data_IF_038378332299
#
_entry.id   IF_038378332299
#
_cell.length_a   1.000
_cell.length_b   1.000
_cell.length_c   1.000
_cell.angle_alpha   90.00
_cell.angle_beta   90.00
_cell.angle_gamma   90.00
#
_symmetry.space_group_name_H-M   'P 1'
#
loop_
_entity.id
_entity.type
_entity.pdbx_description
1 polymer ?
#
# COMPACT_ATOMS: atom_id res chain seq x y z
N UNK A 1 -57.03 -40.62 26.60
CA UNK A 1 -55.67 -40.83 26.37
C UNK A 1 -54.80 -39.31 26.86
N UNK A 2 -53.99 -39.64 27.47
CA UNK A 2 -53.11 -38.52 27.57
C UNK A 2 -51.92 -38.57 26.66
N UNK A 3 -51.65 -36.61 26.87
CA UNK A 3 -50.70 -36.27 26.72
C UNK A 3 -49.42 -36.39 26.12
N UNK A 4 -48.94 -35.57 25.18
CA UNK A 4 -47.44 -34.86 25.18
C UNK A 4 -47.94 -33.34 24.59
N UNK A 5 -47.15 -32.87 25.59
CA UNK A 5 -46.51 -31.00 24.87
C UNK A 5 -45.56 -30.97 23.23
N UNK A 6 -45.91 -30.14 22.95
CA UNK A 6 -44.59 -28.93 23.24
C UNK A 6 -44.68 -28.17 21.67
N UNK A 7 -44.29 -26.66 22.25
CA UNK A 7 -44.64 -25.28 21.84
C UNK A 7 -43.40 -24.99 21.29
N UNK A 8 -43.45 -24.77 20.38
CA UNK A 8 -42.43 -24.19 19.98
C UNK A 8 -42.40 -21.97 19.21
N UNK A 9 -42.39 -21.31 20.34
CA UNK A 9 -42.44 -20.01 19.88
C UNK A 9 -41.23 -19.69 19.09
N UNK A 10 -41.69 -19.42 17.91
CA UNK A 10 -40.59 -18.71 16.90
C UNK A 10 -40.66 -16.92 17.05
N UNK A 11 -39.40 -16.35 17.79
CA UNK A 11 -39.26 -15.47 17.93
C UNK A 11 -38.82 -14.57 16.89
N UNK A 12 -39.88 -13.35 16.99
CA UNK A 12 -39.39 -12.07 16.18
C UNK A 12 -38.11 -11.86 15.80
N UNK A 13 -37.11 -12.00 14.33
CA UNK A 13 -36.03 -11.69 13.80
C UNK A 13 -36.57 -10.26 13.33
N UNK A 14 -36.46 -9.35 14.25
CA UNK A 14 -36.60 -7.92 13.99
C UNK A 14 -35.72 -7.35 12.71
N UNK A 15 -36.29 -6.44 11.94
CA UNK A 15 -36.05 -5.63 11.13
C UNK A 15 -35.26 -4.85 11.87
N UNK A 16 -33.88 -4.30 12.02
CA UNK A 16 -32.93 -3.13 12.28
C UNK A 16 -31.36 -3.22 11.90
N UNK A 17 -31.71 -3.27 10.17
CA UNK A 17 -30.26 -2.73 10.24
C UNK A 17 -29.98 -1.06 10.04
N UNK A 18 -29.94 -0.57 10.99
CA UNK A 18 -29.03 0.12 11.32
C UNK A 18 -28.80 0.77 12.40
N UNK A 19 -27.50 0.21 12.26
CA UNK A 19 -25.86 1.00 13.82
C UNK A 19 -24.78 1.17 12.75
N UNK A 20 -24.69 2.12 11.84
CA UNK A 20 -23.27 3.07 12.12
C UNK A 20 -23.06 3.47 12.98
N UNK A 21 -22.11 2.83 13.96
CA UNK A 21 -21.82 2.88 15.38
C UNK A 21 -20.09 3.88 15.12
N UNK A 22 -20.93 5.30 15.20
CA UNK A 22 -19.41 5.85 15.47
C UNK A 22 -19.37 5.82 16.93
N UNK A 23 -18.04 5.27 17.37
CA UNK A 23 -17.44 4.94 18.59
C UNK A 23 -16.30 5.33 18.78
N UNK A 24 -15.30 5.96 19.04
CA UNK A 24 -14.33 6.61 19.23
C UNK A 24 -13.10 5.22 19.20
N UNK A 25 -13.05 4.14 18.60
CA UNK A 25 -11.78 3.93 18.46
C UNK A 25 -10.56 4.55 17.62
N UNK A 26 -9.59 4.37 17.87
CA UNK A 26 -7.83 5.51 17.12
C UNK A 26 -8.94 4.23 15.78
N UNK A 27 -8.73 5.42 14.77
CA UNK A 27 -8.64 5.25 13.19
C UNK A 27 -6.90 4.82 13.05
N UNK A 28 -6.82 3.93 13.17
CA UNK A 28 -5.72 3.44 12.71
C UNK A 28 -4.96 4.23 11.46
N UNK A 29 -4.51 5.57 10.83
CA UNK A 29 -3.99 5.83 10.09
C UNK A 29 -3.00 5.34 9.51
N UNK A 30 -2.89 5.27 8.12
CA UNK A 30 -1.92 3.66 7.60
C UNK A 30 -0.74 5.10 7.10
N UNK A 31 0.15 5.59 7.02
CA UNK A 31 1.28 5.97 6.76
C UNK A 31 1.37 5.31 5.40
N UNK A 32 0.96 6.08 4.16
CA UNK A 32 2.00 5.35 2.81
C UNK A 32 2.66 6.09 2.17
N UNK A 33 4.09 5.48 1.71
CA UNK A 33 5.06 6.05 0.68
C UNK A 33 4.85 5.42 -0.44
N UNK A 34 4.71 5.97 -1.88
CA UNK A 34 5.37 5.79 -3.17
C UNK A 34 6.34 5.84 -3.37
N UNK A 35 7.39 4.64 -4.24
CA UNK A 35 8.57 5.19 -4.51
C UNK A 35 8.37 4.98 -6.40
N UNK A 36 8.70 6.13 -7.02
CA UNK A 36 8.99 5.88 -8.75
C UNK A 36 9.84 5.67 -9.25
N UNK A 37 10.33 5.25 -10.23
CA UNK A 37 11.43 4.94 -10.99
C UNK A 37 12.14 6.68 -10.88
N UNK A 38 12.96 7.14 -11.09
CA UNK A 38 13.73 8.34 -11.86
C UNK A 38 13.79 8.25 -13.03
N UNK A 39 13.88 8.05 -13.91
CA UNK A 39 13.89 7.75 -14.97
C UNK A 39 12.97 8.12 -16.31
N UNK A 40 11.33 7.22 -15.76
CA UNK A 40 10.09 7.56 -16.00
C UNK A 40 9.75 8.95 -15.22
N UNK A 41 9.75 9.38 -14.28
CA UNK A 41 9.44 10.85 -13.51
C UNK A 41 9.53 11.64 -13.71
N UNK A 42 10.83 12.06 -14.92
CA UNK A 42 11.28 13.44 -16.18
C UNK A 42 9.60 13.29 -16.89
N UNK A 43 9.04 12.32 -17.00
CA UNK A 43 7.70 12.37 -18.11
C UNK A 43 6.90 11.94 -17.40
N UNK A 44 6.81 11.43 -16.69
CA UNK A 44 5.50 11.36 -15.41
C UNK A 44 5.27 11.81 -14.00
N UNK A 45 3.93 12.56 -14.22
CA UNK A 45 3.23 13.79 -13.35
C UNK A 45 2.78 12.62 -11.95
N UNK A 46 2.72 11.46 -12.11
CA UNK A 46 2.41 10.70 -11.40
C UNK A 46 0.44 10.50 -11.40
N UNK A 47 0.22 10.76 -12.09
CA UNK A 47 -1.20 11.01 -11.89
C UNK A 47 -1.99 9.58 -11.71
N UNK A 48 -1.45 8.61 -12.43
CA UNK A 48 -2.16 7.29 -12.17
C UNK A 48 -2.00 6.81 -10.65
N UNK A 49 -0.50 6.88 -10.00
CA UNK A 49 -0.67 6.67 -9.13
C UNK A 49 -1.58 7.42 -7.88
N UNK A 50 -1.09 8.50 -7.94
CA UNK A 50 -1.92 9.19 -6.97
C UNK A 50 -3.75 9.00 -7.10
N UNK A 51 -4.33 9.06 -8.05
CA UNK A 51 -5.62 8.67 -8.84
C UNK A 51 -6.17 7.23 -8.00
N UNK A 52 -4.97 6.23 -8.09
CA UNK A 52 -5.18 4.73 -8.00
C UNK A 52 -5.01 5.03 -6.03
N UNK A 53 -4.55 5.73 -5.45
CA UNK A 53 -4.01 6.29 -4.08
C UNK A 53 -5.48 6.96 -3.44
N UNK A 54 -5.96 8.09 -4.34
CA UNK A 54 -7.24 9.12 -3.72
C UNK A 54 -8.32 8.03 -3.82
N UNK A 55 -8.41 6.95 -5.41
CA UNK A 55 -9.74 6.47 -5.06
C UNK A 55 -9.48 4.98 -4.67
N UNK A 56 -8.54 4.78 -4.01
CA UNK A 56 -8.13 3.56 -2.97
C UNK A 56 -8.37 2.11 -3.71
N UNK A 57 -8.34 2.32 -5.11
CA UNK A 57 -8.17 1.33 -5.92
C UNK A 57 -6.89 0.53 -6.64
N UNK A 58 -7.10 -0.70 -7.24
CA UNK A 58 -5.88 -1.58 -7.72
C UNK A 58 -5.28 -1.95 -6.40
N UNK A 59 -3.56 -1.97 -6.66
CA UNK A 59 -3.02 -2.11 -5.39
C UNK A 59 -3.23 -1.21 -4.05
N UNK A 60 -4.29 -0.31 -4.01
CA UNK A 60 -4.95 -0.01 -2.63
C UNK A 60 -6.10 -0.39 -2.50
N UNK A 61 -6.89 -1.04 -3.16
CA UNK A 61 -8.14 -1.76 -2.96
C UNK A 61 -7.95 -2.52 -1.09
N UNK A 62 -6.77 -3.94 -1.49
CA UNK A 62 -7.41 -4.60 0.13
C UNK A 62 -7.31 -3.42 1.65
N UNK A 63 -6.84 -2.37 1.57
CA UNK A 63 -6.84 -0.79 2.57
C UNK A 63 -8.53 -0.60 2.80
N UNK A 64 -9.32 -1.25 1.92
CA UNK A 64 -10.82 -0.87 2.32
C UNK A 64 -11.25 0.20 3.01
N UNK A 65 -11.57 0.69 3.68
CA UNK A 65 -12.33 1.37 4.64
C UNK A 65 -10.73 1.80 5.43
N UNK A 66 -10.10 1.55 5.85
CA UNK A 66 -8.65 2.08 6.45
C UNK A 66 -8.35 3.27 5.44
N UNK A 67 -7.83 4.48 6.81
CA UNK A 67 -7.74 5.48 6.82
C UNK A 67 -6.39 5.92 6.47
N UNK A 68 -6.21 6.35 5.07
CA UNK A 68 -4.90 6.25 4.43
C UNK A 68 -4.01 7.86 4.52
N UNK A 69 -2.33 7.65 4.54
CA UNK A 69 -2.08 8.95 4.78
C UNK A 69 -1.18 9.19 3.34
N UNK A 70 -0.70 9.75 2.64
CA UNK A 70 0.61 10.04 1.61
C UNK A 70 1.38 10.53 2.83
N UNK A 71 2.20 9.91 2.82
CA UNK A 71 3.85 10.82 3.89
C UNK A 71 4.46 10.81 2.60
N UNK A 72 5.08 10.48 1.59
CA UNK A 72 6.53 10.50 0.36
C UNK A 72 5.76 10.06 -0.58
N UNK A 73 5.49 10.77 -1.73
CA UNK A 73 5.85 10.37 -3.18
C UNK A 73 7.18 11.01 -3.95
N UNK A 74 7.92 9.93 -3.63
CA UNK A 74 9.71 10.01 -3.98
C UNK A 74 10.09 9.21 -5.58
N UNK A 75 10.83 9.47 -5.97
CA UNK A 75 11.47 8.85 -6.77
C UNK A 75 12.97 8.40 -6.36
N UNK A 76 13.30 7.04 -6.79
CA UNK A 76 14.84 6.12 -6.39
C UNK A 76 15.50 7.70 -7.14
N UNK A 77 17.14 7.57 -7.44
CA UNK A 77 18.11 8.36 -7.27
C UNK A 77 18.55 8.36 -8.64
N UNK A 78 18.03 7.00 -9.70
CA UNK A 78 18.08 6.89 -10.76
C UNK A 78 19.31 5.80 -10.68
N UNK A 79 19.77 4.91 -11.42
CA UNK A 79 20.60 3.90 -11.94
C UNK A 79 21.85 3.36 -11.40
N UNK A 80 21.72 2.48 -10.84
CA UNK A 80 23.64 2.58 -9.85
C UNK A 80 23.15 3.25 -8.64
N UNK A 81 22.27 3.91 -8.27
CA UNK A 81 22.71 4.01 -6.95
C UNK A 81 21.86 3.81 -5.92
N UNK A 82 22.36 3.29 -4.68
CA UNK A 82 22.40 2.34 -3.58
C UNK A 82 22.46 3.02 -2.29
N UNK A 83 22.39 2.24 -0.99
CA UNK A 83 21.94 2.95 -0.16
C UNK A 83 23.96 3.38 0.31
N UNK A 84 24.79 2.87 -0.20
CA UNK A 84 25.77 2.41 0.29
C UNK A 84 26.86 3.90 -0.49
N UNK A 85 26.21 3.74 -1.55
CA UNK A 85 26.91 4.69 -2.75
C UNK A 85 26.25 6.43 -3.00
N UNK A 86 25.23 6.61 -2.35
CA UNK A 86 24.63 7.91 -2.63
C UNK A 86 23.78 8.15 -0.85
N UNK A 87 24.50 9.40 -0.33
CA UNK A 87 23.77 9.86 0.33
C UNK A 87 22.59 10.65 0.94
N UNK A 88 22.21 10.79 -0.43
CA UNK A 88 21.18 11.37 -0.81
C UNK A 88 19.94 10.30 -0.68
N UNK A 89 20.29 9.46 -1.26
CA UNK A 89 19.43 8.32 -1.31
C UNK A 89 18.93 7.39 -0.33
N UNK A 90 20.47 7.44 0.55
CA UNK A 90 20.07 6.67 2.29
C UNK A 90 19.38 7.85 3.06
N UNK A 91 19.42 9.28 2.76
CA UNK A 91 18.95 10.49 3.56
C UNK A 91 17.02 10.33 3.58
N UNK A 92 17.07 9.88 2.02
CA UNK A 92 15.18 9.55 1.70
C UNK A 92 14.63 8.44 2.56
N UNK A 93 15.39 7.45 2.24
CA UNK A 93 14.95 6.07 2.96
C UNK A 93 15.15 6.64 4.68
N UNK A 94 16.15 6.98 5.21
CA UNK A 94 16.06 6.99 6.44
C UNK A 94 14.86 7.97 7.47
N UNK A 95 14.29 8.88 6.50
CA UNK A 95 13.59 9.78 6.41
C UNK A 95 11.98 8.96 6.37
N UNK A 96 12.11 8.33 5.94
CA UNK A 96 10.61 7.54 5.69
C UNK A 96 10.70 6.80 7.18
N UNK A 97 11.83 6.48 7.90
CA UNK A 97 11.65 5.44 8.85
C UNK A 97 11.41 6.23 9.76
N UNK A 98 12.23 7.29 10.23
CA UNK A 98 12.04 8.59 11.26
C UNK A 98 10.21 8.84 10.98
N UNK A 99 9.59 9.48 9.67
CA UNK A 99 8.40 9.52 10.06
C UNK A 99 7.51 8.22 10.00
N UNK A 100 7.98 6.93 10.38
CA UNK A 100 7.09 6.01 10.97
C UNK A 100 6.30 5.81 9.85
N UNK A 101 6.44 5.55 8.46
CA UNK A 101 5.88 4.99 7.49
C UNK A 101 5.15 3.74 7.67
N UNK A 102 4.42 3.30 7.49
CA UNK A 102 4.28 2.20 7.79
C UNK A 102 4.10 1.05 5.95
N UNK A 103 4.13 1.10 4.87
CA UNK A 103 4.02 0.88 4.19
C UNK A 103 4.25 1.70 2.66
N UNK A 104 5.16 0.94 1.87
CA UNK A 104 5.85 0.95 1.05
C UNK A 104 5.27 1.01 -0.53
N UNK A 105 4.58 1.38 -1.04
CA UNK A 105 4.21 0.83 -2.79
C UNK A 105 5.12 1.20 -3.59
N UNK A 106 5.62 0.47 -4.29
CA UNK A 106 6.80 0.48 -5.49
C UNK A 106 5.50 0.48 -6.90
N UNK A 107 5.91 1.65 -7.22
CA UNK A 107 4.60 2.26 -8.85
C UNK A 107 5.13 0.63 -9.56
N UNK A 108 4.59 0.86 -10.39
CA UNK A 108 4.43 0.45 -12.23
C UNK A 108 5.68 0.29 -12.84
N UNK A 109 6.14 1.43 -13.02
CA UNK A 109 7.35 2.40 -13.66
C UNK A 109 9.03 1.56 -13.03
N UNK A 110 8.51 0.79 -11.38
CA UNK A 110 9.87 0.32 -11.18
C UNK A 110 9.52 -1.24 -11.83
N UNK A 111 8.96 -1.82 -12.02
CA UNK A 111 8.79 -3.29 -12.73
C UNK A 111 9.27 -2.95 -14.13
N UNK A 112 9.97 -3.53 -15.06
CA UNK A 112 10.89 -3.79 -15.65
C UNK A 112 10.29 -4.80 -16.78
N UNK A 113 10.16 -4.69 -17.52
CA UNK A 113 9.53 -6.10 -18.62
C UNK A 113 11.46 -6.85 -19.48
N UNK A 114 11.01 -8.04 -19.04
CA UNK A 114 12.30 -8.93 -19.85
C UNK A 114 12.06 -8.41 -21.36
N UNK A 115 13.83 -8.78 -21.95
CA UNK A 115 13.94 -8.36 -23.21
C UNK A 115 13.43 -9.47 -24.32
N UNK A 116 13.57 -10.48 -23.59
CA UNK A 116 13.51 -12.02 -24.38
C UNK A 116 12.01 -12.34 -23.86
N UNK A 117 11.73 -12.08 -23.18
CA UNK A 117 9.77 -12.38 -22.69
C UNK A 117 9.33 -11.24 -22.26
N UNK A 118 8.37 -10.37 -22.93
CA UNK A 118 7.35 -9.00 -22.42
C UNK A 118 6.57 -9.33 -21.46
N UNK A 119 6.01 -10.75 -21.28
CA UNK A 119 5.61 -11.06 -20.06
C UNK A 119 5.92 -11.44 -19.15
N UNK A 120 6.92 -11.61 -19.00
CA UNK A 120 7.96 -11.54 -17.81
C UNK A 120 8.13 -10.44 -17.13
N UNK A 121 7.57 -10.21 -16.08
CA UNK A 121 8.15 -8.78 -15.64
C UNK A 121 9.39 -8.83 -14.10
N UNK A 122 9.95 -7.98 -14.30
CA UNK A 122 10.86 -8.00 -12.47
C UNK A 122 11.15 -6.69 -12.02
N UNK A 123 11.02 -6.69 -10.72
CA UNK A 123 11.30 -5.25 -10.44
C UNK A 123 12.89 -4.97 -10.82
N UNK A 124 12.87 -4.00 -10.80
CA UNK A 124 14.33 -3.14 -10.79
C UNK A 124 14.86 -3.75 -9.77
N UNK A 125 16.68 -3.80 -10.45
CA UNK A 125 17.67 -4.20 -9.13
C UNK A 125 17.61 -3.20 -8.40
N UNK A 126 17.59 -2.29 -8.86
CA UNK A 126 18.01 -1.15 -8.04
C UNK A 126 16.85 -0.26 -6.92
N UNK A 127 15.77 -0.72 -7.49
CA UNK A 127 14.65 -0.91 -6.36
C UNK A 127 14.56 -2.05 -5.50
N UNK A 128 14.70 -3.27 -5.46
CA UNK A 128 14.45 -4.19 -4.77
C UNK A 128 16.09 -3.97 -3.67
N UNK A 129 17.18 -3.22 -4.14
CA UNK A 129 18.37 -3.09 -3.27
C UNK A 129 17.26 -1.88 -2.05
N UNK A 130 16.28 -0.95 -2.14
CA UNK A 130 15.85 -0.33 -1.72
C UNK A 130 14.80 -0.58 -0.89
N UNK A 131 13.89 -1.89 -1.86
CA UNK A 131 13.13 -2.30 -0.92
C UNK A 131 13.62 -3.37 0.42
N UNK A 132 14.79 -3.65 0.10
CA UNK A 132 15.16 -4.75 0.87
C UNK A 132 16.27 -3.86 2.31
N UNK A 133 16.33 -2.84 1.94
CA UNK A 133 16.84 -1.77 3.30
C UNK A 133 15.39 -1.50 3.37
N UNK A 134 14.40 -0.77 3.37
CA UNK A 134 13.28 -0.49 3.76
C UNK A 134 12.73 -1.62 4.56
N UNK A 135 12.41 -2.80 3.88
CA UNK A 135 12.28 -4.69 5.40
C UNK A 135 12.91 -4.31 6.30
N UNK A 136 13.93 -4.21 5.66
CA UNK A 136 15.01 -4.56 6.89
C UNK A 136 14.77 -3.70 8.62
N UNK A 137 14.74 -2.15 7.56
CA UNK A 137 13.89 -1.29 8.75
C UNK A 137 12.52 -1.59 8.99
N UNK A 138 11.66 -2.47 9.15
CA UNK A 138 10.50 -2.52 9.61
C UNK A 138 9.39 -2.03 8.50
N UNK A 139 9.49 -1.41 7.51
CA UNK A 139 8.88 -1.17 6.83
C UNK A 139 8.22 -2.07 5.78
N UNK A 140 6.75 -2.34 6.05
CA UNK A 140 6.08 -3.06 4.44
C UNK A 140 6.26 -2.67 3.39
N UNK A 141 6.47 -3.62 2.33
CA UNK A 141 6.62 -3.08 1.09
C UNK A 141 5.52 -3.96 -0.09
N UNK A 142 4.86 -3.00 -0.84
CA UNK A 142 3.86 -3.94 -2.15
C UNK A 142 4.44 -3.13 -2.94
N UNK A 143 4.27 -4.42 -4.09
CA UNK A 143 3.96 -3.87 -5.72
C UNK A 143 2.91 -3.87 -6.20
N UNK A 144 3.09 -2.82 -6.80
CA UNK A 144 2.60 -1.60 -7.47
C UNK A 144 1.29 -0.45 -6.99
N UNK A 145 0.77 -0.04 -8.07
CA UNK A 145 0.12 0.94 -7.94
C UNK A 145 -1.08 1.15 -8.69
N UNK A 146 -1.16 1.36 -9.66
CA UNK A 146 -2.01 1.69 -11.17
C UNK A 146 -1.55 0.45 -11.89
#
# INVERSE_FOLDING_TARGET
MQNKRRKFIFPLFVLYYKKSSKQGGISIMKKIAIIRCHDVSMRCGATGCLRAFNEKDKAFAPYGDEELRLVSLMTCNGCGQTVENDPGLKKKLDRLIEKQVDVVHLSHCTSKKDKDNPDNRHTCPWIVKIADYLKQNGIQVVEGTH
#
